data_IF_530605928742
#
_entry.id   IF_530605928742
#
_cell.length_a   1.000
_cell.length_b   1.000
_cell.length_c   1.000
_cell.angle_alpha   90.00
_cell.angle_beta   90.00
_cell.angle_gamma   90.00
#
_symmetry.space_group_name_H-M   'P 1'
#
loop_
_entity.id
_entity.type
_entity.pdbx_description
1 polymer ?
#
# COMPACT_ATOMS: atom_id res chain seq x y z
N UNK A 1 15.97 -32.91 4.78
CA UNK A 1 14.94 -31.55 5.25
C UNK A 1 14.12 -32.82 5.72
N UNK A 2 13.58 -32.32 7.39
CA UNK A 2 13.36 -33.07 8.15
C UNK A 2 11.20 -32.56 7.68
N UNK A 3 10.51 -34.07 8.03
CA UNK A 3 9.17 -33.70 7.68
C UNK A 3 8.87 -32.52 8.60
N UNK A 4 7.46 -31.86 7.83
CA UNK A 4 6.29 -31.08 8.49
C UNK A 4 6.54 -31.55 9.97
N UNK A 5 5.97 -33.03 9.78
CA UNK A 5 5.70 -33.38 11.21
C UNK A 5 6.33 -33.40 12.04
N UNK A 6 7.76 -33.60 12.06
CA UNK A 6 8.42 -33.87 12.82
C UNK A 6 8.83 -32.29 13.87
N UNK A 7 8.43 -30.77 12.74
CA UNK A 7 8.19 -29.72 13.25
C UNK A 7 7.18 -29.18 14.23
N UNK A 8 5.97 -30.00 13.76
CA UNK A 8 4.75 -29.98 14.92
C UNK A 8 5.02 -30.55 15.97
N UNK A 9 5.75 -32.16 16.01
CA UNK A 9 6.02 -32.75 17.00
C UNK A 9 7.03 -32.13 18.12
N UNK A 10 7.79 -31.39 17.80
CA UNK A 10 9.05 -30.39 18.62
C UNK A 10 8.27 -29.09 19.15
N UNK A 11 7.46 -28.79 18.78
CA UNK A 11 6.23 -27.51 19.16
C UNK A 11 5.66 -27.86 19.87
N UNK A 12 4.69 -28.73 19.81
CA UNK A 12 3.94 -29.35 21.23
C UNK A 12 4.56 -29.58 22.40
N UNK A 13 6.04 -30.33 21.69
CA UNK A 13 6.77 -30.54 23.36
C UNK A 13 7.16 -29.21 23.86
N UNK A 14 7.92 -28.03 23.28
CA UNK A 14 7.81 -26.97 23.56
C UNK A 14 6.31 -26.03 24.40
N UNK A 15 5.30 -26.44 23.68
CA UNK A 15 4.28 -25.64 24.23
C UNK A 15 3.93 -26.46 25.33
N UNK A 16 4.13 -27.76 25.70
CA UNK A 16 4.05 -28.53 27.34
C UNK A 16 4.86 -28.31 28.56
N UNK A 17 6.03 -27.82 27.66
CA UNK A 17 7.42 -27.44 28.67
C UNK A 17 6.86 -25.97 29.20
N UNK A 18 6.31 -25.30 28.54
CA UNK A 18 5.70 -23.61 28.83
C UNK A 18 4.52 -23.68 30.19
N UNK A 19 3.80 -24.73 29.73
CA UNK A 19 2.61 -25.02 30.60
C UNK A 19 2.97 -25.60 31.61
N UNK A 20 4.25 -25.62 32.44
CA UNK A 20 4.30 -26.86 33.41
C UNK A 20 4.04 -28.33 33.96
N UNK A 21 3.90 -28.77 32.74
CA UNK A 21 3.59 -30.35 32.66
C UNK A 21 4.30 -31.10 32.25
N UNK A 22 5.23 -31.71 33.49
CA UNK A 22 6.14 -32.96 34.01
C UNK A 22 7.13 -33.21 34.26
N UNK A 23 7.67 -33.87 34.72
CA UNK A 23 9.15 -34.78 35.50
C UNK A 23 10.95 -34.28 35.32
N UNK A 24 11.30 -33.80 36.07
CA UNK A 24 12.30 -32.86 36.03
C UNK A 24 13.81 -33.09 34.99
N UNK A 25 14.31 -34.81 35.05
CA UNK A 25 15.53 -34.61 35.07
C UNK A 25 15.83 -35.15 33.86
N UNK A 26 15.42 -36.36 32.75
CA UNK A 26 15.68 -36.53 31.53
C UNK A 26 15.04 -35.91 30.66
N UNK A 27 13.96 -34.95 30.77
CA UNK A 27 12.92 -34.21 29.71
C UNK A 27 13.93 -32.98 29.65
N UNK A 28 14.53 -32.24 30.70
CA UNK A 28 15.21 -30.96 30.81
C UNK A 28 16.12 -30.74 29.92
N UNK A 29 17.43 -32.28 29.45
CA UNK A 29 18.02 -32.64 28.33
C UNK A 29 17.73 -32.31 27.03
N UNK A 30 16.77 -33.16 26.88
CA UNK A 30 16.10 -33.28 25.35
C UNK A 30 15.07 -31.51 25.20
N UNK A 31 14.82 -31.68 25.94
CA UNK A 31 14.21 -29.72 25.92
C UNK A 31 14.92 -28.62 25.98
N UNK A 32 16.14 -29.11 26.45
CA UNK A 32 17.27 -28.17 26.07
C UNK A 32 17.76 -28.26 24.60
N UNK A 33 17.82 -29.15 24.14
CA UNK A 33 18.36 -29.57 22.86
C UNK A 33 17.33 -28.93 21.94
N UNK A 34 16.31 -29.33 22.07
CA UNK A 34 15.29 -28.84 21.18
C UNK A 34 14.96 -27.43 21.20
N UNK A 35 15.14 -26.85 21.99
CA UNK A 35 15.36 -25.07 22.32
C UNK A 35 16.61 -24.59 21.67
N UNK A 36 17.55 -25.60 21.62
CA UNK A 36 19.01 -25.15 20.94
C UNK A 36 19.43 -25.02 19.31
N UNK A 37 17.84 -26.11 18.76
CA UNK A 37 17.82 -26.49 17.51
C UNK A 37 16.79 -25.27 16.83
N UNK A 38 15.65 -24.88 17.63
CA UNK A 38 14.93 -23.67 17.35
C UNK A 38 15.86 -22.20 17.19
N UNK A 39 16.33 -22.01 17.98
CA UNK A 39 17.16 -21.14 18.24
C UNK A 39 18.30 -20.50 16.48
N UNK A 40 18.99 -21.89 16.68
CA UNK A 40 19.61 -22.12 15.47
C UNK A 40 18.82 -21.39 14.11
N UNK A 41 17.89 -22.28 14.11
CA UNK A 41 16.73 -22.57 12.71
C UNK A 41 16.06 -20.69 13.02
N UNK A 42 15.95 -20.19 13.66
CA UNK A 42 15.36 -19.19 14.12
C UNK A 42 16.43 -17.69 13.67
N UNK A 43 17.70 -18.15 13.90
CA UNK A 43 18.98 -17.05 13.58
C UNK A 43 19.43 -17.36 11.72
N UNK A 44 19.71 -18.23 12.10
CA UNK A 44 19.61 -18.58 10.15
C UNK A 44 18.87 -18.00 9.24
N UNK A 45 17.63 -18.27 9.69
CA UNK A 45 16.16 -17.72 9.18
C UNK A 45 16.26 -15.96 8.87
N UNK A 46 16.81 -15.25 10.35
CA UNK A 46 16.82 -14.09 10.51
C UNK A 46 18.12 -13.68 9.33
N UNK A 47 19.04 -14.25 9.27
CA UNK A 47 20.24 -13.86 8.49
C UNK A 47 20.02 -14.31 7.12
N UNK A 48 19.06 -15.40 6.64
CA UNK A 48 18.51 -15.38 5.16
C UNK A 48 17.65 -14.79 4.93
N UNK A 49 16.91 -13.92 5.64
CA UNK A 49 16.10 -12.80 5.39
C UNK A 49 16.85 -11.96 5.86
N UNK A 50 18.10 -11.83 5.93
CA UNK A 50 19.12 -10.16 5.76
C UNK A 50 18.35 -9.57 4.50
N UNK A 51 18.11 -8.88 4.07
CA UNK A 51 18.18 -8.25 2.83
C UNK A 51 19.70 -7.45 2.04
N UNK A 52 20.00 -6.83 1.08
CA UNK A 52 20.53 -5.79 1.06
C UNK A 52 19.85 -4.95 0.01
N UNK A 53 19.67 -3.57 0.89
CA UNK A 53 18.36 -3.01 -0.37
C UNK A 53 19.40 -1.58 -0.98
N UNK A 54 19.03 -1.86 -2.37
CA UNK A 54 20.08 -0.70 -3.07
C UNK A 54 18.60 0.46 -3.73
N UNK A 55 19.31 1.39 -3.55
CA UNK A 55 18.51 2.68 -3.65
C UNK A 55 18.22 2.75 -5.56
N UNK A 56 16.98 2.90 -6.27
CA UNK A 56 16.95 3.66 -7.61
C UNK A 56 15.88 4.74 -7.69
N UNK A 57 16.94 5.67 -8.82
CA UNK A 57 15.95 6.45 -9.10
C UNK A 57 15.26 6.52 -10.11
N UNK A 58 13.87 5.99 -10.41
CA UNK A 58 12.70 5.77 -11.38
C UNK A 58 12.02 6.68 -11.80
N UNK A 59 11.99 6.88 -13.38
CA UNK A 59 10.32 7.88 -13.92
C UNK A 59 9.47 6.95 -14.01
N UNK A 60 8.37 7.38 -13.44
CA UNK A 60 7.20 7.02 -13.77
C UNK A 60 6.37 7.23 -14.79
N UNK A 61 6.05 6.30 -15.82
CA UNK A 61 5.58 7.21 -17.11
C UNK A 61 3.09 6.79 -16.82
N UNK A 62 3.06 8.32 -17.03
CA UNK A 62 1.63 8.37 -16.72
C UNK A 62 1.07 8.82 -17.52
N UNK A 63 0.55 8.31 -18.02
CA UNK A 63 -0.63 8.68 -19.43
C UNK A 63 -2.03 9.86 -19.12
N UNK A 64 -2.87 9.94 -20.32
CA UNK A 64 -3.70 10.83 -19.99
C UNK A 64 -5.07 9.60 -19.53
N UNK A 65 -5.05 8.42 -19.82
CA UNK A 65 -5.82 7.30 -19.42
C UNK A 65 -5.84 6.94 -18.10
N UNK A 66 -4.46 6.96 -17.33
CA UNK A 66 -4.06 6.53 -16.42
C UNK A 66 -4.84 8.02 -15.29
N UNK A 67 -4.70 9.06 -15.74
CA UNK A 67 -5.10 10.26 -14.99
C UNK A 67 -6.49 10.08 -14.86
N UNK A 68 -7.34 9.62 -15.97
CA UNK A 68 -8.80 9.74 -16.05
C UNK A 68 -8.96 8.46 -15.31
N UNK A 69 -8.76 7.27 -15.05
CA UNK A 69 -9.16 6.13 -14.38
C UNK A 69 -8.76 6.27 -12.78
N UNK A 70 -7.42 6.85 -12.60
CA UNK A 70 -7.80 7.05 -11.11
C UNK A 70 -8.56 8.45 -10.47
N UNK A 71 -8.95 9.27 -11.34
CA UNK A 71 -9.90 10.36 -11.43
C UNK A 71 -11.65 9.74 -11.13
N UNK A 72 -12.08 8.73 -11.72
CA UNK A 72 -13.19 7.87 -11.93
C UNK A 72 -12.70 7.02 -10.80
N UNK A 73 -11.82 6.05 -10.12
CA UNK A 73 -11.75 5.41 -8.86
C UNK A 73 -11.82 6.50 -8.12
N UNK A 74 -11.38 7.81 -7.74
CA UNK A 74 -11.60 8.79 -6.82
C UNK A 74 -12.95 9.13 -6.73
N UNK A 75 -13.28 9.78 -7.86
CA UNK A 75 -14.74 10.47 -7.73
C UNK A 75 -15.89 9.56 -7.97
N UNK A 76 -16.10 8.36 -8.19
CA UNK A 76 -17.48 7.69 -8.14
C UNK A 76 -17.48 6.37 -6.89
N UNK A 77 -16.04 6.74 -6.10
CA UNK A 77 -15.67 5.93 -4.77
C UNK A 77 -15.13 6.21 -3.38
N UNK A 78 -13.87 6.99 -4.07
CA UNK A 78 -12.50 6.98 -3.15
C UNK A 78 -12.86 8.09 -2.31
N UNK A 79 -13.12 9.41 -2.41
CA UNK A 79 -13.65 10.36 -1.79
C UNK A 79 -15.02 11.00 -1.72
N UNK A 80 -16.17 9.97 -1.84
CA UNK A 80 -17.34 10.45 -1.94
C UNK A 80 -17.92 10.22 -0.41
N UNK A 81 -16.89 9.77 0.42
CA UNK A 81 -17.44 10.22 2.04
C UNK A 81 -16.92 11.46 1.90
N UNK A 82 -16.48 11.66 2.26
CA UNK A 82 -15.75 13.49 2.51
C UNK A 82 -16.03 14.38 1.62
N UNK A 83 -16.37 13.92 0.83
CA UNK A 83 -16.46 15.68 -0.81
C UNK A 83 -18.18 15.50 -0.95
N UNK A 84 -18.84 16.36 -0.77
CA UNK A 84 -19.97 16.13 -1.59
C UNK A 84 -20.53 16.96 -2.71
N UNK A 85 -19.10 17.69 -3.25
CA UNK A 85 -19.54 18.24 -4.88
C UNK A 85 -18.03 18.16 -5.44
N UNK A 86 -18.25 18.26 -6.45
CA UNK A 86 -17.09 18.65 -7.40
C UNK A 86 -17.66 19.59 -8.86
N UNK A 87 -16.52 20.41 -8.93
CA UNK A 87 -16.89 21.45 -9.90
C UNK A 87 -15.73 21.40 -10.66
N UNK A 88 -15.94 20.67 -12.23
CA UNK A 88 -14.73 21.23 -13.08
C UNK A 88 -14.97 22.35 -13.91
N UNK A 89 -13.44 22.87 -13.77
CA UNK A 89 -13.07 24.04 -14.93
C UNK A 89 -12.16 23.79 -15.59
N UNK A 90 -12.39 23.65 -17.31
CA UNK A 90 -11.82 23.33 -17.92
C UNK A 90 -12.74 24.28 -19.01
N UNK A 91 -10.89 24.86 -20.29
CA UNK A 91 -11.90 25.62 -21.30
C UNK A 91 -11.98 24.59 -22.40
N UNK A 92 -11.97 23.37 -22.63
CA UNK A 92 -12.56 22.84 -23.70
C UNK A 92 -13.33 21.71 -23.38
N UNK A 93 -13.93 21.27 -24.31
CA UNK A 93 -15.23 20.20 -23.85
C UNK A 93 -14.73 18.94 -23.46
N UNK A 94 -15.96 18.18 -22.41
CA UNK A 94 -15.37 17.14 -21.64
C UNK A 94 -16.86 16.29 -21.89
N UNK A 95 -16.89 15.34 -21.44
CA UNK A 95 -18.13 14.68 -20.94
C UNK A 95 -18.16 14.14 -19.90
N UNK A 96 -17.16 14.15 -19.02
CA UNK A 96 -17.15 13.27 -17.42
C UNK A 96 -16.18 14.33 -17.00
N UNK A 97 -16.01 14.50 -15.61
CA UNK A 97 -15.32 15.40 -14.38
C UNK A 97 -14.22 14.92 -14.55
N UNK A 98 -14.12 13.34 -14.78
CA UNK A 98 -12.63 12.62 -14.40
C UNK A 98 -11.82 12.59 -15.38
N UNK A 99 -12.43 13.19 -16.75
CA UNK A 99 -11.69 13.91 -18.33
C UNK A 99 -10.58 15.40 -17.43
N UNK A 100 -11.17 15.86 -16.45
CA UNK A 100 -10.82 17.59 -17.15
C UNK A 100 -9.63 17.48 -16.96
N UNK A 101 -8.68 16.71 -15.66
CA UNK A 101 -7.73 16.69 -15.11
C UNK A 101 -6.86 16.19 -16.94
N UNK A 102 -6.66 15.47 -17.09
CA UNK A 102 -6.11 15.03 -18.52
C UNK A 102 -6.02 15.95 -19.74
N UNK A 103 -7.23 16.92 -19.81
CA UNK A 103 -7.76 17.59 -20.86
C UNK A 103 -6.73 19.24 -20.27
N UNK A 104 -6.17 18.97 -19.31
CA UNK A 104 -5.53 20.53 -18.73
C UNK A 104 -6.05 20.84 -17.98
N UNK A 105 -7.27 20.81 -17.42
CA UNK A 105 -8.31 22.07 -16.71
C UNK A 105 -7.98 21.69 -14.94
N UNK A 106 -9.23 21.98 -14.18
CA UNK A 106 -8.63 21.92 -13.05
C UNK A 106 -9.94 21.23 -12.46
N UNK A 107 -10.11 20.81 -11.38
CA UNK A 107 -11.32 20.46 -10.39
C UNK A 107 -11.30 21.33 -8.92
N UNK A 108 -12.41 21.68 -8.45
CA UNK A 108 -12.80 22.12 -7.22
C UNK A 108 -13.62 20.93 -6.50
N UNK A 109 -12.97 20.24 -5.30
CA UNK A 109 -13.53 19.94 -4.67
C UNK A 109 -14.20 20.70 -3.17
N UNK A 110 -15.43 20.05 -2.68
CA UNK A 110 -15.85 20.69 -1.78
C UNK A 110 -15.62 19.64 -0.53
N UNK A 111 -15.42 20.00 0.28
CA UNK A 111 -15.11 19.39 1.61
C UNK A 111 -16.33 19.38 2.57
N UNK A 112 -16.82 18.58 2.72
CA UNK A 112 -17.97 18.46 3.52
C UNK A 112 -18.19 18.61 5.01
N UNK A 113 -16.64 17.82 5.46
CA UNK A 113 -16.53 17.82 6.92
C UNK A 113 -15.35 19.13 7.09
N UNK A 114 -15.11 19.73 6.24
CA UNK A 114 -14.66 21.36 7.32
C UNK A 114 -15.07 22.27 6.19
N UNK A 115 -16.18 22.29 5.39
CA UNK A 115 -16.92 23.50 4.35
C UNK A 115 -15.65 24.32 3.72
N UNK A 116 -14.90 23.65 3.09
CA UNK A 116 -13.50 23.96 2.88
C UNK A 116 -13.97 23.66 0.69
N UNK A 117 -13.07 24.59 0.21
CA UNK A 117 -12.82 23.90 -1.45
C UNK A 117 -11.35 24.52 -1.23
N UNK A 118 -11.07 23.25 -2.37
CA UNK A 118 -9.87 22.87 -2.55
C UNK A 118 -9.62 22.56 -4.30
N UNK A 119 -8.91 23.02 -4.71
CA UNK A 119 -8.09 23.27 -6.22
C UNK A 119 -7.51 21.78 -6.15
N UNK A 120 -7.72 20.60 -7.09
CA UNK A 120 -6.92 19.82 -7.85
C UNK A 120 -6.70 19.97 -9.04
N UNK A 121 -5.30 20.23 -9.52
CA UNK A 121 -4.80 20.32 -10.92
C UNK A 121 -3.88 19.07 -11.51
N UNK A 122 -3.69 18.92 -12.29
CA UNK A 122 -2.62 18.16 -13.06
C UNK A 122 -1.22 18.02 -12.16
N UNK A 123 -0.73 19.30 -11.73
CA UNK A 123 0.82 18.87 -10.91
C UNK A 123 0.25 18.71 -9.60
N UNK A 124 -0.66 18.57 -9.13
CA UNK A 124 -1.21 18.16 -7.30
C UNK A 124 -1.59 16.70 -7.88
N UNK A 125 -1.87 16.38 -8.47
CA UNK A 125 -3.03 15.09 -8.78
C UNK A 125 -1.38 14.02 -9.08
N UNK A 126 -0.57 14.68 -9.91
CA UNK A 126 1.12 14.05 -9.89
C UNK A 126 1.83 14.40 -8.88
N UNK A 127 2.05 15.04 -8.08
CA UNK A 127 2.44 15.01 -6.68
C UNK A 127 2.00 14.14 -5.90
N UNK A 128 0.56 14.05 -5.42
CA UNK A 128 -0.32 12.89 -4.78
C UNK A 128 0.12 11.16 -5.41
N UNK A 129 0.07 11.39 -6.76
CA UNK A 129 0.76 9.91 -7.03
C UNK A 129 2.23 9.37 -6.40
N UNK A 130 3.02 10.34 -6.40
CA UNK A 130 4.74 10.41 -6.08
C UNK A 130 4.45 10.07 -4.73
N UNK A 131 4.05 11.55 -3.73
CA UNK A 131 4.20 10.57 -2.51
C UNK A 131 3.29 9.53 -2.47
N UNK A 132 2.31 8.88 -2.90
CA UNK A 132 1.71 7.44 -2.52
C UNK A 132 2.78 6.56 -2.79
N UNK A 133 3.68 6.24 -4.21
CA UNK A 133 5.10 5.89 -4.55
C UNK A 133 5.48 5.94 -3.30
N UNK A 134 5.83 6.87 -2.58
CA UNK A 134 7.17 7.02 -1.37
C UNK A 134 6.55 6.42 -0.61
N UNK A 135 5.40 6.24 -0.07
CA UNK A 135 4.35 5.89 1.48
C UNK A 135 2.79 4.85 0.66
N UNK A 136 3.00 4.21 0.21
CA UNK A 136 1.81 3.41 -0.07
C UNK A 136 0.75 2.92 0.97
N UNK A 137 0.08 2.98 0.57
CA UNK A 137 -1.03 2.51 1.78
C UNK A 137 -2.19 1.35 0.84
N UNK A 138 -2.23 0.41 1.25
CA UNK A 138 -2.74 -0.81 1.13
C UNK A 138 -2.38 -1.75 -0.15
N UNK A 139 -2.02 -1.29 -0.96
CA UNK A 139 -1.90 -1.94 -2.78
C UNK A 139 -0.71 -1.04 -3.08
N UNK A 140 0.18 -1.92 -4.03
CA UNK A 140 1.27 -1.98 -4.85
C UNK A 140 0.62 -1.07 -5.96
N UNK A 141 0.83 -0.39 -6.72
CA UNK A 141 0.03 0.65 -8.13
C UNK A 141 0.97 -0.10 -8.88
N UNK A 142 2.36 -0.10 -9.00
CA UNK A 142 3.17 -0.10 -10.31
C UNK A 142 3.33 -1.45 -10.96
N UNK A 143 3.57 -1.35 -12.31
CA UNK A 143 3.86 -2.18 -13.02
C UNK A 143 5.10 -1.88 -13.74
N UNK A 144 6.38 -2.83 -14.53
CA UNK A 144 6.98 -2.61 -15.62
C UNK A 144 6.69 -3.26 -16.46
N UNK A 145 6.78 -2.39 -17.60
CA UNK A 145 6.06 -2.68 -18.77
C UNK A 145 7.51 -2.26 -19.94
N UNK A 146 8.01 -2.85 -20.69
CA UNK A 146 9.12 -2.54 -21.82
C UNK A 146 10.21 -1.81 -21.03
N UNK A 147 11.00 -2.10 -19.71
CA UNK A 147 11.72 -1.16 -19.16
C UNK A 147 11.47 0.03 -18.38
N UNK A 148 10.52 0.46 -18.36
CA UNK A 148 9.65 1.76 -17.71
C UNK A 148 8.51 1.21 -16.72
N UNK A 149 8.80 1.87 -15.75
CA UNK A 149 7.55 2.29 -14.82
C UNK A 149 6.27 2.52 -15.01
N UNK A 150 5.23 2.10 -14.68
CA UNK A 150 4.09 2.28 -15.33
C UNK A 150 2.85 1.99 -13.90
N UNK A 151 1.77 2.52 -14.34
CA UNK A 151 0.77 2.86 -13.22
C UNK A 151 0.05 1.67 -13.32
N UNK A 152 -0.54 0.43 -12.60
CA UNK A 152 -1.73 -0.55 -12.87
C UNK A 152 -2.62 0.20 -12.15
N UNK A 153 -3.93 0.45 -12.99
CA UNK A 153 -4.80 1.58 -12.43
C UNK A 153 -5.92 0.46 -12.41
N UNK A 154 -5.84 -0.55 -12.56
CA UNK A 154 -6.13 -1.99 -12.47
C UNK A 154 -6.43 -2.45 -10.25
N UNK A 155 -4.84 -1.77 -10.20
CA UNK A 155 -4.35 -2.32 -8.87
C UNK A 155 -4.88 -0.65 -7.77
N UNK A 156 -5.39 0.28 -8.80
CA UNK A 156 -6.02 1.63 -8.36
C UNK A 156 -7.77 1.39 -7.71
N UNK A 157 -7.97 0.84 -6.53
CA UNK A 157 -9.10 1.37 -6.56
C UNK A 157 -9.69 2.14 -5.43
N UNK A 158 -10.50 2.58 -4.97
CA UNK A 158 -11.16 3.42 -3.89
C UNK A 158 -10.47 4.08 -3.01
N UNK A 159 -10.08 2.98 -2.23
CA UNK A 159 -9.04 3.13 -0.83
C UNK A 159 -7.50 4.27 -1.84
N UNK A 160 -7.00 3.29 -2.67
CA UNK A 160 -6.01 3.88 -2.79
C UNK A 160 -5.97 5.46 -3.91
N UNK A 161 -7.20 5.76 -4.38
CA UNK A 161 -7.36 6.82 -5.18
C UNK A 161 -8.04 7.69 -4.27
N UNK A 162 -8.54 7.84 -3.42
CA UNK A 162 -8.68 8.67 -1.53
C UNK A 162 -7.10 8.91 -1.35
N UNK A 163 -6.54 8.40 -1.38
CA UNK A 163 -4.69 8.40 -0.59
C UNK A 163 -4.31 9.16 -1.58
N UNK A 164 -4.15 8.95 -2.93
CA UNK A 164 -3.73 9.77 -4.11
C UNK A 164 -4.25 11.30 -4.09
N UNK A 165 -5.42 11.61 -4.02
CA UNK A 165 -6.36 12.81 -3.80
C UNK A 165 -5.74 13.64 -2.32
N UNK A 166 -6.05 13.19 -1.42
CA UNK A 166 -5.98 13.49 0.09
C UNK A 166 -4.63 13.84 -0.43
N UNK A 167 -3.03 13.19 -0.76
CA UNK A 167 -2.14 13.55 -0.55
C UNK A 167 -1.79 14.76 -1.84
N UNK A 168 -2.51 14.83 -2.55
CA UNK A 168 -2.75 16.35 -3.78
C UNK A 168 -2.73 17.06 -3.42
N UNK A 169 -3.91 17.01 -2.15
CA UNK A 169 -4.70 18.76 -1.68
C UNK A 169 -4.60 18.98 -0.60
N UNK A 170 -3.59 17.95 0.56
CA UNK A 170 -3.13 18.09 1.77
C UNK A 170 -1.96 18.05 2.02
N UNK A 171 -1.43 16.84 1.16
CA UNK A 171 -0.02 16.45 1.33
C UNK A 171 0.20 15.72 2.56
N UNK A 172 -0.85 14.82 3.10
CA UNK A 172 -1.02 13.91 4.41
C UNK A 172 -2.55 13.10 3.96
N UNK A 173 -2.90 12.08 4.74
CA UNK A 173 -4.20 11.71 4.79
C UNK A 173 -5.12 11.94 6.11
N UNK A 174 -5.81 12.73 6.02
CA UNK A 174 -6.95 13.10 7.06
C UNK A 174 -8.12 12.38 6.93
N UNK A 175 -8.68 11.95 6.08
CA UNK A 175 -9.59 11.18 6.16
C UNK A 175 -9.35 9.53 6.20
N UNK A 176 -9.93 8.63 6.29
CA UNK A 176 -10.22 7.14 6.50
C UNK A 176 -10.62 6.42 7.64
#
# INVERSE_FOLDING_TARGET
>A
MRSAKEITESLEIAKGLCEGKTNESWNARKAGRVMAELITHFKKKEIEEQYDRVQIIATVVISKEDIDDIMVSALEGGITYWVDKVEPRCGIEFDFASDVISKGGSILIHDNEEDATYELTKAKLLQGIRMYAEQPKNSDIFEVIDHELHIDCGMVDAEVADAIIQYALFGEIIYG
#
